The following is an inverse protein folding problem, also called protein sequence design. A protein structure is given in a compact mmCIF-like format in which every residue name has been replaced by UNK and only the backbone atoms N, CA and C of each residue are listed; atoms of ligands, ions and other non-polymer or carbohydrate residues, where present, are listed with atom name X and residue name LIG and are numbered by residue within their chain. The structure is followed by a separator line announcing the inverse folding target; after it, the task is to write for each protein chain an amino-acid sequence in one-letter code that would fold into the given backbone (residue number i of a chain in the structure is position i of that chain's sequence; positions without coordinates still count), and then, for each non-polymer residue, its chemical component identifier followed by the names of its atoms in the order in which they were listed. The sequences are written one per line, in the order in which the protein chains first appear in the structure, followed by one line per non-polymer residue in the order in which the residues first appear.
data_IF_774764568435
#
_entry.id   IF_774764568435
#
_cell.length_a   1.000
_cell.length_b   1.000
_cell.length_c   1.000
_cell.angle_alpha   90.00
_cell.angle_beta   90.00
_cell.angle_gamma   90.00
#
_symmetry.space_group_name_H-M   'P 1'
#
loop_
_entity.id
_entity.type
_entity.pdbx_description
1 polymer ?
#
# COMPACT_ATOMS: atom_id res chain seq x y z
N UNK A 1 3.76 -13.73 -1.68
CA UNK A 1 3.88 -14.23 -0.70
C UNK A 1 2.94 -14.35 0.65
N UNK A 2 3.41 -15.03 1.62
CA UNK A 2 2.11 -15.55 2.45
C UNK A 2 1.93 -14.53 3.41
N UNK A 3 0.70 -14.29 3.87
CA UNK A 3 -0.21 -13.84 4.94
C UNK A 3 0.77 -13.91 6.00
N UNK A 4 1.29 -13.31 6.74
CA UNK A 4 1.93 -13.10 8.16
C UNK A 4 0.69 -12.45 9.10
N UNK A 5 0.54 -13.23 10.41
CA UNK A 5 -0.01 -11.88 11.57
C UNK A 5 0.55 -12.29 12.37
N UNK A 6 0.33 -11.11 13.21
CA UNK A 6 1.25 -10.59 14.50
C UNK A 6 -0.20 -9.71 15.21
N UNK A 7 0.51 -10.11 16.70
CA UNK A 7 -0.10 -8.60 17.77
C UNK A 7 0.74 -7.68 18.25
N UNK A 8 -0.38 -7.02 18.26
CA UNK A 8 -0.14 -5.43 18.48
C UNK A 8 1.20 -5.73 19.77
N UNK A 9 1.73 -4.63 20.19
CA UNK A 9 2.92 -4.63 21.31
C UNK A 9 4.05 -6.13 21.34
N UNK A 10 3.67 -6.70 20.56
CA UNK A 10 4.42 -8.82 20.79
C UNK A 10 5.22 -8.45 19.04
N UNK A 11 6.92 -8.57 19.50
CA UNK A 11 8.00 -8.57 18.45
C UNK A 11 8.17 -10.10 17.87
N UNK A 12 8.00 -9.83 16.12
CA UNK A 12 8.56 -10.57 15.59
C UNK A 12 9.63 -10.92 14.98
N UNK A 13 10.41 -11.78 14.69
CA UNK A 13 11.69 -11.89 13.93
C UNK A 13 11.62 -12.19 12.53
N UNK A 14 11.57 -11.69 11.69
CA UNK A 14 11.70 -12.68 10.39
C UNK A 14 12.96 -13.01 9.67
N UNK A 15 13.25 -13.87 9.56
CA UNK A 15 14.82 -14.49 9.38
C UNK A 15 14.38 -14.33 7.96
N UNK A 16 14.84 -13.63 6.92
CA UNK A 16 14.36 -13.88 4.74
C UNK A 16 15.80 -14.14 4.85
N UNK A 17 15.76 -15.09 4.07
CA UNK A 17 17.06 -15.86 3.16
C UNK A 17 16.57 -15.15 1.57
N UNK A 18 17.82 -15.21 0.91
CA UNK A 18 17.57 -14.80 -0.61
C UNK A 18 17.82 -16.02 -1.12
N UNK A 19 17.50 -16.39 -2.10
CA UNK A 19 17.57 -17.39 -2.80
C UNK A 19 17.80 -17.51 -4.27
N UNK A 20 17.03 -16.20 -4.50
CA UNK A 20 16.76 -15.41 -5.77
C UNK A 20 18.18 -15.27 -6.43
N UNK A 21 18.63 -14.83 -7.62
CA UNK A 21 19.25 -14.66 -8.63
C UNK A 21 20.10 -12.64 -8.65
N UNK A 22 18.92 -12.64 -7.51
CA UNK A 22 19.44 -10.96 -7.44
C UNK A 22 19.01 -10.53 -5.92
N UNK A 23 19.66 -9.58 -6.00
CA UNK A 23 19.80 -8.29 -4.49
C UNK A 23 18.28 -7.96 -4.00
N UNK A 24 17.95 -8.55 -3.22
CA UNK A 24 16.55 -8.24 -2.46
C UNK A 24 16.76 -7.19 -1.03
N UNK A 25 15.52 -6.50 -0.70
CA UNK A 25 15.74 -5.63 0.41
C UNK A 25 13.90 -5.65 0.39
N UNK A 26 13.29 -6.07 1.96
CA UNK A 26 12.34 -6.46 2.79
C UNK A 26 11.64 -5.03 2.99
N UNK A 27 11.03 -3.90 2.75
CA UNK A 27 10.44 -2.93 3.50
C UNK A 27 8.52 -3.44 4.09
N UNK A 28 8.52 -3.49 5.39
CA UNK A 28 6.90 -3.45 6.10
C UNK A 28 6.24 -2.59 5.94
N UNK A 29 5.75 -2.18 4.92
CA UNK A 29 5.10 -0.88 4.37
C UNK A 29 3.54 -0.21 5.66
N UNK A 30 4.12 0.87 6.23
CA UNK A 30 3.24 0.97 7.45
C UNK A 30 3.75 0.60 8.45
N UNK A 31 4.40 -0.18 8.54
CA UNK A 31 5.22 -0.71 10.30
C UNK A 31 6.37 0.27 10.67
N UNK A 32 5.63 0.68 12.11
CA UNK A 32 6.33 1.60 12.70
C UNK A 32 7.48 1.23 13.56
N UNK A 33 8.64 0.98 13.02
CA UNK A 33 9.80 -0.48 13.02
C UNK A 33 11.36 0.57 13.42
N UNK A 34 12.51 -0.11 13.88
CA UNK A 34 13.92 0.65 14.37
C UNK A 34 14.24 0.51 12.62
N UNK A 35 15.21 1.27 12.15
CA UNK A 35 15.80 1.81 10.48
C UNK A 35 16.03 0.96 10.22
N UNK A 36 16.69 0.39 11.21
CA UNK A 36 17.64 -1.05 10.40
C UNK A 36 16.83 -2.59 10.09
N UNK A 37 15.35 -2.31 10.47
CA UNK A 37 14.12 -3.77 9.55
C UNK A 37 13.34 -2.65 8.95
N UNK A 38 13.71 -1.37 8.82
CA UNK A 38 12.40 -0.67 7.83
C UNK A 38 12.94 -1.22 6.11
N UNK A 39 14.24 -1.42 6.06
CA UNK A 39 13.98 -1.98 4.59
C UNK A 39 14.67 -0.71 3.79
N UNK A 40 15.58 -0.44 3.93
CA UNK A 40 15.48 1.04 3.78
C UNK A 40 16.97 0.99 1.67
N UNK A 41 16.64 1.28 0.79
CA UNK A 41 16.43 0.81 -0.67
C UNK A 41 17.88 0.18 -0.99
N UNK A 42 18.67 0.99 0.15
CA UNK A 42 20.32 0.06 -0.14
C UNK A 42 20.50 -0.50 0.72
N UNK A 43 19.93 -0.94 1.26
CA UNK A 43 19.91 -1.93 2.43
C UNK A 43 20.17 -3.55 2.07
N UNK A 44 20.84 -4.23 1.19
CA UNK A 44 20.47 -5.40 0.30
C UNK A 44 20.85 -6.94 1.08
N UNK A 45 20.18 -7.71 0.91
CA UNK A 45 20.47 -8.90 0.95
C UNK A 45 20.84 -9.58 -0.51
N UNK A 46 21.95 -9.96 -0.39
CA UNK A 46 22.75 -10.54 -1.86
C UNK A 46 22.36 -11.81 -1.44
N UNK A 47 22.27 -12.39 -2.93
CA UNK A 47 22.05 -14.02 -2.81
C UNK A 47 23.19 -14.70 -2.08
N UNK A 48 22.70 -15.79 -1.69
CA UNK A 48 23.21 -17.31 -0.88
C UNK A 48 24.07 -17.65 -2.17
N UNK A 49 24.13 -17.79 -3.51
CA UNK A 49 24.90 -17.80 -4.27
C UNK A 49 26.23 -16.84 -4.87
N UNK A 50 25.95 -15.93 -3.76
CA UNK A 50 27.58 -15.24 -3.92
C UNK A 50 27.79 -14.01 -5.26
N UNK A 51 27.14 -14.16 -6.41
CA UNK A 51 26.85 -13.47 -7.52
C UNK A 51 26.31 -12.37 -7.16
N UNK A 52 26.43 -11.21 -6.57
CA UNK A 52 25.62 -9.95 -7.35
C UNK A 52 26.64 -9.47 -8.53
N UNK A 53 25.41 -9.33 -9.63
CA UNK A 53 25.78 -8.21 -10.54
C UNK A 53 26.45 -6.78 -10.31
N UNK A 54 26.63 -6.40 -10.80
CA UNK A 54 27.58 -4.45 -10.43
C UNK A 54 26.00 -3.75 -9.86
N UNK A 55 26.74 -3.72 -8.49
CA UNK A 55 25.69 -2.57 -8.02
C UNK A 55 25.93 -1.22 -7.65
N UNK A 56 25.17 -0.58 -7.99
CA UNK A 56 25.75 1.08 -8.47
C UNK A 56 25.31 2.08 -7.31
N UNK A 57 24.95 1.60 -6.07
CA UNK A 57 24.70 2.52 -4.70
C UNK A 57 24.98 1.47 -3.90
N UNK A 58 26.25 1.78 -2.88
CA UNK A 58 26.86 0.80 -1.83
C UNK A 58 27.13 1.81 -0.18
N UNK A 59 26.20 2.91 -0.57
CA UNK A 59 25.62 3.20 0.66
C UNK A 59 24.40 3.00 2.33
N UNK A 60 24.25 1.40 1.91
CA UNK A 60 23.41 0.54 2.86
C UNK A 60 23.86 -0.10 3.34
N UNK A 61 23.36 -1.23 4.38
CA UNK A 61 24.16 -1.61 5.38
C UNK A 61 23.95 -3.28 4.16
N UNK A 62 25.16 -3.91 4.04
CA UNK A 62 24.43 -5.05 3.06
C UNK A 62 25.09 -6.20 3.86
N UNK A 63 24.03 -7.14 3.55
CA UNK A 63 24.00 -8.68 3.99
C UNK A 63 24.52 -9.78 3.15
N UNK A 64 25.14 -11.15 3.62
CA UNK A 64 25.07 -12.28 2.36
C UNK A 64 24.22 -13.48 2.83
N UNK A 65 23.24 -13.97 2.18
CA UNK A 65 22.35 -14.63 2.13
C UNK A 65 20.98 -14.51 2.82
N UNK A 66 21.41 -13.73 4.00
CA UNK A 66 20.61 -13.70 5.15
C UNK A 66 20.13 -11.90 5.85
N UNK A 67 18.96 -11.75 6.27
CA UNK A 67 18.99 -10.94 6.87
C UNK A 67 17.62 -11.24 8.24
N UNK A 68 18.09 -10.52 9.81
CA UNK A 68 16.56 -10.93 10.46
C UNK A 68 16.20 -9.10 9.95
N UNK A 69 14.86 -9.15 10.18
CA UNK A 69 14.36 -7.97 10.66
C UNK A 69 13.58 -8.15 11.89
N UNK A 70 13.09 -7.25 12.95
CA UNK A 70 13.13 -7.11 14.20
C UNK A 70 11.88 -5.91 13.60
N UNK A 71 10.75 -6.72 13.99
CA UNK A 71 9.72 -6.03 14.17
C UNK A 71 8.38 -6.01 15.61
N UNK A 72 9.00 -4.80 16.37
CA UNK A 72 7.92 -4.37 18.18
C UNK A 72 6.62 -4.60 17.50
N UNK A 73 6.42 -4.30 16.60
CA UNK A 73 4.57 -3.86 16.45
C UNK A 73 4.00 -3.39 17.82
N UNK A 74 4.50 -2.10 17.89
CA UNK A 74 4.06 -1.53 18.93
C UNK A 74 3.32 -0.07 18.27
N UNK A 75 2.58 -0.95 17.49
CA UNK A 75 1.11 0.07 16.69
C UNK A 75 -0.24 -0.74 17.17
N UNK A 76 -1.06 -0.38 16.75
CA UNK A 76 -2.50 -0.51 16.97
C UNK A 76 -2.69 -1.87 15.30
N UNK A 77 -4.09 -2.49 15.36
CA UNK A 77 -4.31 -3.61 14.39
C UNK A 77 -4.64 -2.89 13.21
N UNK A 78 -3.89 -3.26 12.37
CA UNK A 78 -4.18 -2.56 10.56
C UNK A 78 -3.70 -4.13 9.71
N UNK A 79 -3.84 -3.70 8.82
CA UNK A 79 -3.66 -4.48 6.96
C UNK A 79 -2.37 -3.58 6.95
N UNK A 80 -1.36 -4.13 6.94
CA UNK A 80 0.19 -4.07 6.43
C UNK A 80 0.39 -4.96 5.74
N UNK A 81 1.38 -4.46 4.67
CA UNK A 81 1.86 -5.58 3.61
C UNK A 81 3.63 -5.07 3.60
N UNK A 82 4.39 -6.61 3.07
CA UNK A 82 5.61 -6.39 3.11
C UNK A 82 5.66 -6.48 1.12
N UNK A 83 6.58 -5.44 0.92
CA UNK A 83 7.05 -6.03 -0.61
C UNK A 83 8.60 -5.54 -0.70
N UNK A 84 9.44 -5.94 -1.75
CA UNK A 84 10.66 -5.29 -2.15
C UNK A 84 10.92 -3.94 -2.29
N UNK A 85 12.02 -3.59 -1.89
CA UNK A 85 11.89 -2.41 -1.75
C UNK A 85 13.35 -1.67 -2.44
N UNK A 86 14.06 -2.63 -3.36
CA UNK A 86 15.36 -2.68 -3.67
C UNK A 86 15.21 -1.48 -4.85
N UNK A 87 16.70 -0.53 -4.34
CA UNK A 87 16.50 0.53 -5.11
C UNK A 87 16.75 0.21 -6.81
N UNK A 88 15.93 1.50 -7.29
CA UNK A 88 16.20 0.93 -9.26
C UNK A 88 15.40 -0.36 -9.11
N UNK A 89 14.71 -1.58 -9.11
CA UNK A 89 14.04 -2.32 -9.11
C UNK A 89 13.09 -2.85 -7.92
N UNK A 90 12.31 -1.52 -7.54
CA UNK A 90 11.33 -2.27 -6.96
C UNK A 90 9.86 -2.64 -7.89
N UNK A 91 9.77 -1.83 -8.83
CA UNK A 91 8.61 -1.92 -9.85
C UNK A 91 8.78 -3.57 -10.52
N UNK A 92 10.08 -3.95 -11.17
CA UNK A 92 10.01 -5.31 -11.37
C UNK A 92 10.12 -6.10 -10.51
N UNK A 93 10.62 -6.20 -9.10
CA UNK A 93 10.57 -7.31 -8.29
C UNK A 93 9.30 -7.71 -7.67
N UNK A 94 8.81 -6.41 -7.33
CA UNK A 94 7.03 -6.13 -6.98
C UNK A 94 5.90 -6.98 -7.93
N UNK A 95 6.37 -6.62 -9.65
CA UNK A 95 5.42 -7.05 -10.04
C UNK A 95 5.66 -8.57 -10.63
N UNK A 96 6.73 -9.08 -9.86
CA UNK A 96 6.91 -10.73 -9.93
C UNK A 96 6.66 -11.37 -8.69
N UNK A 97 6.10 -10.75 -7.55
CA UNK A 97 5.26 -11.28 -6.36
C UNK A 97 6.52 -11.23 -5.21
N UNK A 98 7.12 -10.31 -5.32
CA UNK A 98 7.76 -9.99 -4.22
C UNK A 98 6.68 -9.05 -2.95
N UNK A 99 5.83 -9.64 -2.12
CA UNK A 99 5.12 -8.83 -1.59
C UNK A 99 4.18 -9.57 -0.87
N UNK A 100 3.31 -9.34 0.11
CA UNK A 100 2.60 -10.34 0.86
C UNK A 100 1.61 -9.47 1.97
N UNK A 101 0.92 -10.22 2.94
CA UNK A 101 0.31 -9.10 4.00
C UNK A 101 0.74 -9.46 5.44
N UNK A 102 0.95 -8.36 6.24
CA UNK A 102 1.07 -8.18 7.43
C UNK A 102 0.02 -7.72 8.54
N UNK A 103 -0.51 -8.92 8.73
CA UNK A 103 -2.05 -8.28 10.12
C UNK A 103 -1.23 -7.87 11.02
N UNK A 104 -1.81 -7.00 11.55
CA UNK A 104 -1.44 -7.08 13.19
C UNK A 104 -2.85 -6.90 13.88
N UNK A 105 -3.10 -7.57 14.54
CA UNK A 105 -4.25 -7.60 15.36
C UNK A 105 -3.67 -7.01 17.09
N UNK A 106 -5.09 -7.13 17.72
CA UNK A 106 -5.24 -5.96 19.01
C UNK A 106 -6.81 -6.43 19.78
N UNK A 107 -6.72 -6.36 21.07
CA UNK A 107 -7.61 -6.83 22.02
C UNK A 107 -9.15 -5.50 20.94
N UNK A 108 -8.58 -4.60 20.70
CA UNK A 108 -9.56 -3.78 20.72
C UNK A 108 -10.28 -4.34 19.41
N UNK A 109 -9.89 -4.70 18.70
CA UNK A 109 -10.17 -5.09 17.14
C UNK A 109 -11.10 -6.58 17.99
N UNK A 110 -10.04 -7.65 18.56
CA UNK A 110 -10.85 -8.39 18.88
C UNK A 110 -12.33 -8.88 19.34
N UNK A 111 -12.37 -7.62 20.33
CA UNK A 111 -14.01 -7.50 20.96
C UNK A 111 -14.51 -6.76 19.91
N UNK A 112 -14.37 -6.19 18.70
CA UNK A 112 -15.99 -5.92 18.19
C UNK A 112 -16.64 -7.24 17.06
N UNK A 113 -17.59 -6.89 17.17
CA UNK A 113 -18.58 -7.88 16.91
C UNK A 113 -18.36 -8.33 15.18
N UNK A 114 -17.36 -7.57 14.57
CA UNK A 114 -17.34 -7.61 13.06
C UNK A 114 -17.23 -9.03 12.43
N UNK A 115 -17.28 -8.85 11.41
CA UNK A 115 -17.15 -10.36 10.44
C UNK A 115 -15.73 -11.01 10.64
N UNK A 116 -15.69 -12.19 10.99
CA UNK A 116 -14.21 -13.24 11.14
C UNK A 116 -14.71 -14.64 10.30
N UNK A 117 -13.39 -15.31 10.34
CA UNK A 117 -12.97 -16.38 10.31
C UNK A 117 -13.15 -16.38 8.32
N UNK A 118 -13.74 -17.57 7.98
CA UNK A 118 -14.23 -17.32 6.67
C UNK A 118 -14.79 -16.22 6.18
N UNK A 119 -15.73 -15.21 6.98
CA UNK A 119 -16.19 -13.78 6.44
C UNK A 119 -15.44 -12.76 6.49
N UNK A 120 -13.78 -12.93 6.68
CA UNK A 120 -12.88 -12.06 6.53
C UNK A 120 -12.00 -12.11 5.67
N UNK A 121 -12.22 -11.90 4.04
CA UNK A 121 -11.51 -12.05 3.45
C UNK A 121 -10.39 -11.14 2.89
N UNK A 122 -8.67 -10.82 2.74
CA UNK A 122 -7.86 -10.21 2.17
C UNK A 122 -7.89 -10.64 0.92
N UNK A 123 -7.98 -9.55 0.24
CA UNK A 123 -7.99 -9.05 -1.11
C UNK A 123 -6.72 -7.97 -1.72
N UNK A 124 -5.62 -9.12 -2.30
CA UNK A 124 -4.53 -8.14 -2.54
C UNK A 124 -4.59 -8.20 -4.07
N UNK A 125 -4.82 -7.12 -4.99
CA UNK A 125 -5.29 -6.37 -6.20
C UNK A 125 -4.01 -6.34 -6.89
N UNK A 126 -3.76 -6.78 -7.85
CA UNK A 126 -2.47 -6.33 -8.66
C UNK A 126 -3.18 -6.52 -10.50
N UNK A 127 -2.36 -5.92 -11.41
CA UNK A 127 -2.34 -5.63 -12.41
C UNK A 127 -1.58 -6.43 -13.43
N UNK A 128 -1.28 -7.48 -14.14
CA UNK A 128 0.01 -7.69 -15.17
C UNK A 128 -0.53 -7.80 -16.58
N UNK A 129 0.55 -8.21 -17.29
CA UNK A 129 0.45 -8.38 -18.78
C UNK A 129 1.41 -9.73 -18.79
N UNK A 130 0.95 -10.72 -19.38
CA UNK A 130 1.30 -11.93 -19.84
C UNK A 130 1.70 -12.01 -21.52
N UNK A 131 3.01 -12.62 -21.96
CA UNK A 131 3.31 -12.95 -22.78
C UNK A 131 2.78 -13.93 -23.64
N UNK A 132 2.38 -14.48 -24.58
CA UNK A 132 1.93 -15.38 -25.64
C UNK A 132 1.81 -17.10 -25.55
N UNK A 133 3.38 -16.67 -24.59
CA UNK A 133 3.47 -18.35 -24.10
C UNK A 133 3.72 -18.11 -21.90
N UNK A 134 2.60 -17.03 -21.41
CA UNK A 134 2.12 -16.98 -20.42
C UNK A 134 3.61 -16.35 -19.10
N UNK A 135 4.26 -16.04 -19.61
CA UNK A 135 5.50 -15.28 -18.88
C UNK A 135 5.23 -13.57 -18.40
N UNK A 136 5.45 -13.44 -17.55
CA UNK A 136 5.29 -11.92 -16.95
C UNK A 136 5.78 -10.95 -18.00
N UNK A 137 5.15 -10.10 -18.60
CA UNK A 137 5.86 -8.80 -19.51
C UNK A 137 6.02 -7.68 -18.35
N UNK A 138 7.55 -6.93 -18.72
CA UNK A 138 7.70 -6.17 -17.66
C UNK A 138 8.75 -5.14 -18.23
N UNK A 139 8.50 -4.13 -18.56
CA UNK A 139 9.18 -3.47 -19.68
C UNK A 139 10.75 -2.38 -18.64
N UNK A 140 11.41 -3.67 -18.19
CA UNK A 140 12.86 -2.91 -17.76
C UNK A 140 13.96 -3.07 -18.94
N UNK A 141 14.97 -2.32 -18.59
CA UNK A 141 16.48 -2.03 -19.41
C UNK A 141 17.09 -3.55 -19.03
N UNK A 142 16.84 -3.52 -18.31
CA UNK A 142 17.70 -5.13 -17.61
C UNK A 142 16.33 -6.03 -17.19
N UNK A 143 16.51 -7.10 -18.14
CA UNK A 143 15.80 -8.12 -17.92
C UNK A 143 15.91 -9.18 -16.52
N UNK A 144 17.56 -8.89 -16.53
CA UNK A 144 18.13 -9.63 -15.32
C UNK A 144 17.95 -9.58 -14.24
N UNK A 145 17.57 -8.35 -14.15
CA UNK A 145 17.70 -7.51 -12.79
C UNK A 145 19.08 -7.50 -12.08
N UNK A 146 19.83 -7.50 -12.60
CA UNK A 146 21.22 -7.09 -12.27
C UNK A 146 21.93 -6.53 -12.08
N UNK A 147 22.16 -5.74 -13.32
CA UNK A 147 22.85 -4.23 -13.72
C UNK A 147 22.38 -2.87 -13.58
N UNK A 148 21.60 -2.45 -14.58
CA UNK A 148 21.19 -1.47 -15.30
C UNK A 148 20.10 -1.38 -15.26
N UNK A 149 19.21 -1.19 -13.86
CA UNK A 149 17.95 -0.74 -14.10
C UNK A 149 17.46 0.13 -14.97
N UNK A 150 15.87 0.16 -15.01
CA UNK A 150 15.04 1.78 -15.96
C UNK A 150 14.16 1.11 -16.31
N UNK A 151 13.20 2.45 -16.65
CA UNK A 151 12.05 2.31 -16.91
C UNK A 151 12.19 2.33 -18.49
N UNK A 152 11.48 1.84 -19.62
CA UNK A 152 11.58 1.93 -21.05
C UNK A 152 10.52 3.67 -20.63
N UNK A 153 10.97 4.69 -21.42
CA UNK A 153 10.59 5.84 -21.81
C UNK A 153 8.79 5.61 -22.27
N UNK A 154 8.32 4.89 -22.65
CA UNK A 154 7.64 4.59 -22.72
C UNK A 154 6.19 3.79 -21.88
N UNK A 155 6.63 3.40 -21.19
CA UNK A 155 5.87 3.28 -19.45
C UNK A 155 6.67 4.26 -17.97
N UNK A 156 6.93 5.37 -18.62
CA UNK A 156 7.28 6.49 -17.48
C UNK A 156 6.01 6.86 -16.80
N UNK A 157 5.04 6.71 -17.30
CA UNK A 157 3.59 6.69 -16.18
C UNK A 157 3.55 5.39 -15.41
N UNK A 158 4.16 4.87 -15.89
CA UNK A 158 3.86 3.26 -14.44
C UNK A 158 3.51 1.89 -15.59
N UNK A 159 3.71 1.07 -15.35
CA UNK A 159 3.19 -0.13 -15.57
C UNK A 159 1.91 -0.33 -15.46
N UNK A 160 0.71 -0.47 -16.16
CA UNK A 160 -0.75 -1.04 -16.45
C UNK A 160 -0.72 -2.25 -17.05
N UNK A 161 -1.16 -3.59 -16.48
CA UNK A 161 -1.11 -4.50 -17.17
C UNK A 161 -2.43 -4.51 -17.72
N UNK A 162 -3.29 -5.54 -18.70
CA UNK A 162 -4.42 -5.80 -18.87
C UNK A 162 -4.87 -6.91 -18.43
N UNK A 163 -4.32 -7.45 -17.54
CA UNK A 163 -5.36 -8.62 -16.89
C UNK A 163 -5.38 -8.52 -15.17
N UNK A 164 -5.98 -8.04 -14.63
CA UNK A 164 -6.16 -8.06 -13.24
C UNK A 164 -6.38 -9.43 -12.43
N UNK A 165 -5.14 -8.97 -11.48
CA UNK A 165 -5.55 -10.51 -10.31
C UNK A 165 -5.68 -10.20 -8.66
N UNK A 166 -6.65 -11.18 -8.55
CA UNK A 166 -6.81 -10.63 -6.79
C UNK A 166 -6.41 -11.76 -6.25
N UNK A 167 -5.15 -11.99 -5.41
CA UNK A 167 -4.59 -13.12 -4.47
C UNK A 167 -4.08 -13.91 -5.46
N UNK A 168 -3.31 -13.09 -6.36
CA UNK A 168 -2.72 -14.13 -7.84
C UNK A 168 -3.61 -14.79 -8.51
N UNK A 169 -4.80 -14.75 -8.71
CA UNK A 169 -5.92 -15.57 -9.96
C UNK A 169 -5.99 -14.53 -9.98
N UNK A 170 -6.31 -14.65 -11.70
CA UNK A 170 -7.12 -13.70 -13.12
C UNK A 170 -8.42 -13.84 -12.47
N UNK A 171 -9.34 -12.72 -12.05
CA UNK A 171 -10.53 -12.83 -12.56
C UNK A 171 -11.26 -13.42 -11.25
N UNK A 172 -11.07 -13.70 -10.22
CA UNK A 172 -11.55 -15.32 -9.63
C UNK A 172 -13.05 -14.83 -9.14
N UNK A 173 -13.73 -16.27 -8.73
CA UNK A 173 -14.70 -15.62 -8.19
C UNK A 173 -14.81 -16.51 -6.61
N UNK A 174 -15.73 -16.06 -5.98
CA UNK A 174 -15.77 -16.31 -4.20
C UNK A 174 -16.71 -16.52 -3.86
N UNK A 175 -17.42 -17.53 -3.92
CA UNK A 175 -18.43 -18.31 -3.12
C UNK A 175 -18.74 -17.38 -1.95
N UNK A 176 -20.18 -17.17 -1.45
CA UNK A 176 -20.75 -16.47 -0.31
C UNK A 176 -22.35 -16.70 0.19
N UNK A 177 -22.57 -16.35 1.32
CA UNK A 177 -23.61 -16.65 2.22
C UNK A 177 -24.33 -15.33 2.05
N UNK A 178 -25.80 -15.28 2.31
CA UNK A 178 -26.51 -13.84 2.97
C UNK A 178 -25.67 -13.47 3.91
N UNK A 179 -24.97 -13.55 3.87
CA UNK A 179 -24.27 -12.27 5.30
C UNK A 179 -23.59 -11.12 4.81
N UNK A 180 -22.95 -10.69 5.84
CA UNK A 180 -21.67 -9.71 5.63
C UNK A 180 -20.46 -10.75 5.90
N UNK A 181 -19.48 -9.75 4.99
CA UNK A 181 -18.03 -9.88 4.83
C UNK A 181 -17.22 -9.09 4.84
N UNK A 182 -16.19 -9.37 5.58
CA UNK A 182 -15.22 -8.37 5.70
C UNK A 182 -13.90 -8.33 4.86
N UNK A 183 -14.04 -7.46 3.85
CA UNK A 183 -12.91 -7.29 2.99
C UNK A 183 -11.42 -6.56 3.14
N UNK A 184 -10.75 -7.07 3.36
CA UNK A 184 -9.40 -6.74 3.41
C UNK A 184 -8.14 -6.12 2.28
N UNK A 185 -9.18 -4.49 1.67
CA UNK A 185 -8.63 -4.36 0.34
C UNK A 185 -7.11 -3.95 -0.05
N UNK A 186 -6.33 -4.29 -0.50
CA UNK A 186 -5.25 -3.81 -0.75
C UNK A 186 -5.05 -3.73 -2.30
N UNK A 187 -4.44 -2.53 -2.91
CA UNK A 187 -3.72 -2.21 -3.97
C UNK A 187 -2.32 -2.77 -4.24
N UNK A 188 -1.98 -3.55 -4.79
CA UNK A 188 -0.20 -3.59 -5.08
C UNK A 188 0.14 -3.99 -5.89
N UNK A 189 -0.94 -3.28 -7.14
CA UNK A 189 -0.16 -2.91 -8.56
C UNK A 189 0.67 -1.58 -8.30
N UNK A 190 1.50 -1.54 -9.71
CA UNK A 190 2.50 -0.75 -9.83
C UNK A 190 2.38 0.57 -9.98
N UNK A 191 1.09 0.67 -10.32
CA UNK A 191 0.74 2.42 -10.91
C UNK A 191 -0.72 1.95 -11.13
N UNK A 192 -1.62 1.57 -11.22
CA UNK A 192 -3.09 1.34 -11.64
C UNK A 192 -3.68 1.87 -10.13
N UNK A 193 -4.52 2.86 -10.34
CA UNK A 193 -5.40 2.69 -9.29
C UNK A 193 -6.31 2.57 -9.46
N UNK A 194 -7.58 1.95 -8.76
CA UNK A 194 -9.19 1.21 -9.06
C UNK A 194 -10.56 2.34 -8.39
N UNK A 195 -11.37 2.92 -9.08
CA UNK A 195 -12.16 3.12 -8.47
C UNK A 195 -13.58 1.65 -8.73
N UNK A 196 -13.27 1.14 -7.43
CA UNK A 196 -13.65 0.32 -7.08
C UNK A 196 -15.63 0.04 -6.77
N UNK A 197 -16.36 -0.58 -7.25
CA UNK A 197 -17.89 -0.71 -7.11
C UNK A 197 -18.50 -2.08 -6.94
N UNK A 198 -19.10 -2.30 -7.06
CA UNK A 198 -20.34 -3.77 -6.66
C UNK A 198 -21.26 -3.28 -8.16
N UNK A 199 -21.45 -4.37 -8.84
CA UNK A 199 -22.71 -4.70 -10.05
C UNK A 199 -23.21 -5.96 -9.74
N UNK A 200 -24.15 -6.00 -9.85
CA UNK A 200 -25.13 -4.93 -9.47
C UNK A 200 -24.79 -4.42 -8.48
N UNK A 201 -25.32 -2.63 -7.88
CA UNK A 201 -25.19 -2.20 -6.05
C UNK A 201 -26.35 -2.62 -5.67
N UNK A 202 -26.44 -2.85 -3.98
CA UNK A 202 -26.81 -3.68 -3.51
C UNK A 202 -28.65 -2.81 -3.24
N UNK A 203 -29.75 -3.67 -3.61
CA UNK A 203 -30.71 -2.89 -3.26
C UNK A 203 -31.14 -2.06 -2.29
N UNK A 204 -30.49 -1.83 -1.09
CA UNK A 204 -30.52 -0.89 -0.35
C UNK A 204 -29.37 -0.57 0.24
N UNK A 205 -29.13 0.93 0.87
CA UNK A 205 -27.07 1.16 1.48
C UNK A 205 -26.71 1.25 1.17
N UNK A 206 -25.66 1.36 1.20
CA UNK A 206 -23.99 1.93 0.46
C UNK A 206 -23.27 -0.06 0.03
N UNK A 207 -22.73 0.33 -0.79
CA UNK A 207 -21.98 -0.98 -1.86
C UNK A 207 -21.05 -1.12 -0.35
N UNK A 208 -20.25 -0.45 -0.25
CA UNK A 208 -18.79 -0.49 1.05
C UNK A 208 -19.51 0.12 2.83
N UNK A 209 -19.21 -0.77 3.95
CA UNK A 209 -18.87 0.24 4.79
C UNK A 209 -17.85 0.29 5.28
N UNK A 210 -16.90 1.39 4.87
CA UNK A 210 -15.53 1.13 5.47
C UNK A 210 -15.00 1.38 7.10
N UNK A 211 -14.62 0.61 7.60
CA UNK A 211 -14.25 0.24 9.31
C UNK A 211 -12.73 0.35 9.57
N UNK A 212 -12.41 0.62 8.33
CA UNK A 212 -10.41 0.70 8.61
C UNK A 212 -9.61 1.47 7.13
N UNK A 213 -8.63 1.86 7.35
CA UNK A 213 -7.61 2.66 6.22
C UNK A 213 -6.49 2.01 6.67
N UNK A 214 -5.52 2.44 5.74
CA UNK A 214 -3.53 2.24 6.18
C UNK A 214 -3.40 1.78 7.56
N UNK A 215 -4.11 2.66 8.40
CA UNK A 215 -3.28 2.48 9.72
C UNK A 215 -4.42 2.17 10.81
N UNK A 216 -5.37 1.57 10.37
CA UNK A 216 -6.52 0.35 11.23
C UNK A 216 -7.37 1.05 11.02
N UNK A 217 -8.60 0.41 12.42
CA UNK A 217 -9.59 1.07 12.24
C UNK A 217 -10.31 2.22 12.66
N UNK A 218 -11.08 2.72 11.96
CA UNK A 218 -11.78 3.99 11.59
C UNK A 218 -12.45 4.27 13.19
N UNK A 219 -12.37 5.73 13.43
CA UNK A 219 -13.66 5.43 14.91
C UNK A 219 -14.36 5.23 14.47
N UNK A 220 -15.47 5.31 13.44
CA UNK A 220 -16.49 5.77 13.15
C UNK A 220 -16.57 5.14 11.63
N UNK A 221 -17.61 3.95 11.43
CA UNK A 221 -17.94 3.57 9.71
C UNK A 221 -18.55 4.48 9.00
N UNK A 222 -17.85 4.28 8.19
CA UNK A 222 -18.14 5.12 6.55
C UNK A 222 -18.54 4.30 5.50
N UNK A 223 -19.67 4.80 5.06
CA UNK A 223 -20.42 4.57 3.76
C UNK A 223 -19.59 4.90 2.70
N UNK A 224 -19.68 3.84 1.85
CA UNK A 224 -18.88 4.16 0.18
C UNK A 224 -20.00 3.71 -0.98
N UNK A 225 -20.68 4.45 -1.91
CA UNK A 225 -20.99 3.52 -3.18
C UNK A 225 -19.57 3.11 -3.84
N UNK A 226 -19.24 3.74 -4.17
CA UNK A 226 -17.43 3.24 -4.85
C UNK A 226 -16.43 4.27 -3.83
N UNK A 227 -15.02 2.85 -3.92
CA UNK A 227 -13.60 3.49 -3.06
C UNK A 227 -12.76 3.73 -4.27
N UNK A 228 -12.01 4.77 -4.09
CA UNK A 228 -10.89 4.91 -4.96
C UNK A 228 -9.85 4.27 -4.26
N UNK A 229 -9.36 3.44 -4.67
CA UNK A 229 -7.55 2.70 -4.29
C UNK A 229 -6.89 3.32 -5.04
N UNK A 230 -5.91 3.88 -4.89
CA UNK A 230 -4.18 3.97 -5.32
C UNK A 230 -2.97 2.97 -4.95
N UNK A 231 -2.51 2.79 -5.83
CA UNK A 231 -1.51 1.36 -5.37
C UNK A 231 -0.91 1.74 -3.57
N UNK A 232 -0.52 0.78 -2.89
CA UNK A 232 -0.71 0.67 -1.73
C UNK A 232 -1.48 0.84 -0.39
N UNK A 233 -2.47 2.13 -1.31
CA UNK A 233 -3.31 2.04 -0.37
C UNK A 233 -3.95 0.93 0.59
N UNK A 234 -4.49 1.13 1.52
CA UNK A 234 -5.22 -0.19 1.85
C UNK A 234 -6.86 0.14 2.32
N UNK A 235 -7.70 -0.61 2.50
CA UNK A 235 -9.01 -0.24 2.86
C UNK A 235 -9.84 -1.62 3.22
N UNK A 236 -10.05 -1.40 4.80
CA UNK A 236 -10.86 -2.43 5.02
C UNK A 236 -12.66 -2.40 5.67
N UNK A 237 -13.64 -2.91 4.73
CA UNK A 237 -14.84 -2.60 4.64
C UNK A 237 -15.69 -3.90 4.88
N UNK A 238 -16.67 -3.66 4.56
CA UNK A 238 -17.99 -4.63 4.78
C UNK A 238 -18.70 -4.18 4.31
N UNK A 239 -18.83 -5.50 3.45
CA UNK A 239 -19.96 -6.01 2.34
C UNK A 239 -20.63 -6.70 2.98
N UNK A 240 -22.53 -5.91 2.86
CA UNK A 240 -23.54 -6.82 3.24
C UNK A 240 -24.40 -7.97 1.72
N UNK A 241 -23.87 -8.91 1.59
CA UNK A 241 -24.65 -10.26 0.56
C UNK A 241 -25.82 -10.61 1.34
N UNK A 242 -26.47 -10.35 2.05
CA UNK A 242 -27.34 -10.64 2.77
C UNK A 242 -28.54 -9.61 2.09
N UNK A 243 -28.01 -8.77 1.47
CA UNK A 243 -29.11 -7.98 0.44
C UNK A 243 -29.57 -8.73 -0.93
N UNK A 244 -28.70 -9.24 -1.00
CA UNK A 244 -28.80 -10.25 -2.64
C UNK A 244 -29.31 -11.64 -2.55
N UNK A 245 -30.37 -12.03 -3.01
CA UNK A 245 -30.87 -13.45 -3.24
C UNK A 245 -29.86 -14.17 -3.15
N UNK A 246 -30.41 -15.58 -3.22
CA UNK A 246 -28.99 -16.90 -3.55
C UNK A 246 -29.65 -17.20 -4.95
N UNK A 247 -28.49 -16.85 -5.65
CA UNK A 247 -28.32 -17.15 -6.90
C UNK A 247 -27.52 -15.97 -7.80
N UNK A 248 -27.68 -14.85 -7.24
CA UNK A 248 -27.03 -13.65 -7.71
C UNK A 248 -25.18 -13.78 -7.70
N UNK A 249 -24.96 -13.04 -8.90
CA UNK A 249 -23.53 -13.38 -9.14
C UNK A 249 -22.93 -11.05 -9.07
N UNK A 250 -22.40 -11.07 -7.86
CA UNK A 250 -22.17 -9.52 -7.74
C UNK A 250 -20.85 -9.61 -8.28
N UNK A 251 -20.05 -8.39 -9.02
CA UNK A 251 -18.75 -8.50 -9.48
C UNK A 251 -18.31 -6.90 -8.85
N UNK A 252 -17.02 -7.32 -8.39
CA UNK A 252 -16.30 -6.29 -7.99
C UNK A 252 -15.65 -5.77 -9.56
N UNK A 253 -16.00 -4.94 -9.54
CA UNK A 253 -15.74 -3.71 -10.98
C UNK A 253 -14.89 -2.52 -10.70
N UNK A 254 -14.18 -2.12 -11.48
CA UNK A 254 -12.84 -1.05 -11.51
C UNK A 254 -14.19 0.04 -12.63
N UNK A 255 -14.83 0.78 -11.96
CA UNK A 255 -15.27 2.23 -12.94
C UNK A 255 -14.80 2.79 -14.23
N UNK A 256 -12.95 3.36 -13.43
CA UNK A 256 -11.96 3.68 -14.60
C UNK A 256 -11.59 2.73 -15.33
N UNK A 257 -11.62 1.22 -15.19
CA UNK A 257 -11.13 0.07 -15.98
C UNK A 257 -12.04 0.32 -17.56
N UNK A 258 -11.11 -0.07 -18.42
CA UNK A 258 -11.72 -0.50 -19.88
C UNK A 258 -11.29 -2.28 -20.31
N UNK A 259 -12.27 -2.54 -21.22
CA UNK A 259 -12.29 -3.95 -21.12
C UNK A 259 -11.91 -4.76 -20.39
N UNK A 260 -10.86 -5.19 -20.42
CA UNK A 260 -10.55 -6.59 -19.44
C UNK A 260 -10.24 -6.14 -17.88
N UNK A 261 -9.86 -4.68 -17.53
CA UNK A 261 -9.58 -3.86 -16.77
C UNK A 261 -10.49 -3.24 -15.83
N UNK A 262 -11.53 -3.27 -16.36
CA UNK A 262 -12.90 -2.96 -15.61
C UNK A 262 -13.87 -3.97 -14.94
N UNK A 263 -13.41 -5.71 -14.75
CA UNK A 263 -13.69 -6.45 -14.15
C UNK A 263 -12.43 -6.74 -13.12
N UNK A 264 -12.73 -6.70 -11.74
CA UNK A 264 -12.07 -7.10 -10.49
C UNK A 264 -11.45 -8.77 -10.17
N UNK A 265 -13.49 -8.88 -9.73
CA UNK A 265 -13.74 -10.48 -9.45
C UNK A 265 -15.03 -10.55 -9.29
N UNK A 266 -15.33 -11.64 -8.80
CA UNK A 266 -16.87 -12.05 -9.02
C UNK A 266 -17.43 -12.70 -7.23
N UNK A 267 -18.19 -11.86 -6.83
CA UNK A 267 -19.05 -13.16 -5.49
C UNK A 267 -20.30 -13.31 -6.25
N UNK A 268 -20.21 -15.37 -5.57
CA UNK A 268 -21.55 -15.62 -5.94
C UNK A 268 -22.22 -15.98 -4.46
N UNK A 269 -23.38 -15.27 -4.69
CA UNK A 269 -24.37 -15.59 -3.44
C UNK A 269 -24.48 -17.23 -3.61
N UNK A 270 -23.91 -18.25 -2.72
CA UNK A 270 -24.56 -19.59 -3.33
C UNK A 270 -25.38 -19.84 -2.71
N UNK A 271 -25.45 -19.51 -1.27
CA UNK A 271 -26.19 -20.49 0.23
C UNK A 271 -26.60 -19.27 0.73
N UNK A 272 -27.66 -19.50 1.87
CA UNK A 272 -28.47 -18.96 2.94
C UNK A 272 -27.37 -18.86 4.13
N UNK A 273 -26.69 -17.84 4.86
CA UNK A 273 -26.55 -17.82 6.09
C UNK A 273 -26.72 -17.31 6.83
N UNK A 274 -26.97 -17.66 8.52
CA UNK A 274 -27.04 -16.84 9.44
C UNK A 274 -26.32 -15.42 9.81
N UNK A 275 -26.85 -14.01 10.22
CA UNK A 275 -25.88 -13.11 10.36
C UNK A 275 -25.66 -13.07 11.93
N UNK A 276 -24.59 -13.44 12.02
CA UNK A 276 -23.90 -12.89 13.75
C UNK A 276 -23.22 -11.57 13.75
N UNK A 277 -22.71 -11.31 12.71
CA UNK A 277 -21.91 -10.05 12.64
C UNK A 277 -22.85 -8.87 13.26
N UNK A 278 -22.07 -7.49 13.68
CA UNK A 278 -22.74 -6.01 13.47
C UNK A 278 -21.50 -5.19 13.67
N UNK A 279 -21.92 -4.22 12.94
CA UNK A 279 -20.79 -2.83 12.66
C UNK A 279 -21.65 -1.93 13.35
N UNK A 280 -20.04 -1.93 15.04
CA UNK A 280 -21.08 -1.20 15.35
C UNK A 280 -20.52 0.76 15.37
N UNK A 281 -21.76 1.40 15.97
CA UNK A 281 -21.49 3.13 15.68
C UNK A 281 -19.82 3.69 16.11
N UNK A 282 -19.32 3.21 16.86
CA UNK A 282 -17.84 3.13 17.02
C UNK A 282 -17.07 2.01 17.22
N UNK A 283 -16.02 1.89 16.59
CA UNK A 283 -15.14 1.00 16.16
C UNK A 283 -13.66 0.86 16.80
N UNK A 284 -13.32 2.42 17.47
CA UNK A 284 -12.27 2.50 18.03
C UNK A 284 -11.60 3.99 18.76
N UNK A 285 -11.21 4.01 19.82
CA UNK A 285 -11.54 4.90 20.60
C UNK A 285 -10.36 6.52 19.88
N UNK A 286 -11.81 7.27 19.83
CA UNK A 286 -11.35 8.33 19.57
C UNK A 286 -9.78 8.93 19.99
N UNK A 287 -8.53 8.85 18.61
CA UNK A 287 -7.57 9.67 18.92
C UNK A 287 -7.27 10.78 18.51
N UNK A 288 -7.54 12.07 19.26
CA UNK A 288 -7.48 13.50 18.69
C UNK A 288 -6.02 13.56 17.96
N UNK A 289 -6.48 14.37 16.61
CA UNK A 289 -5.74 14.82 15.72
C UNK A 289 -4.77 15.32 16.39
N UNK A 290 -3.50 15.53 16.23
CA UNK A 290 -2.34 16.62 16.64
C UNK A 290 -3.05 17.69 16.16
N UNK A 291 -2.64 19.10 17.23
CA UNK A 291 -3.26 20.13 17.01
C UNK A 291 -2.52 20.87 15.75
N UNK A 292 -2.69 21.04 14.52
CA UNK A 292 -2.24 21.85 13.52
C UNK A 292 -1.20 22.86 14.18
N UNK A 293 -2.11 23.91 15.55
CA UNK A 293 -1.43 24.67 15.61
C UNK A 293 0.20 24.74 16.67
N UNK A 294 0.07 23.25 16.85
CA UNK A 294 1.33 22.62 17.73
C UNK A 294 2.27 22.15 16.60
N UNK A 295 2.14 22.41 15.31
CA UNK A 295 3.10 21.72 14.14
C UNK A 295 4.46 22.64 14.48
N UNK A 296 5.67 22.40 14.50
CA UNK A 296 6.88 22.43 15.00
C UNK A 296 7.13 23.06 13.61
N UNK A 297 6.69 22.75 12.61
CA UNK A 297 7.64 22.94 11.12
C UNK A 297 6.58 22.54 9.87
N UNK A 298 6.19 23.41 8.77
CA UNK A 298 5.59 23.28 7.98
C UNK A 298 6.63 22.77 6.60
N UNK A 299 6.46 22.06 6.04
CA UNK A 299 7.67 21.70 4.80
C UNK A 299 6.53 20.89 3.73
N UNK A 300 7.19 21.64 2.77
CA UNK A 300 6.36 21.47 1.38
C UNK A 300 7.68 20.92 0.46
N UNK A 301 6.83 19.91 -0.56
CA UNK A 301 7.66 19.12 -1.47
C UNK A 301 6.76 18.72 -2.63
N UNK A 302 7.55 19.28 -3.46
CA UNK A 302 6.29 19.13 -5.05
C UNK A 302 7.31 17.48 -5.80
N UNK A 303 6.25 16.61 -6.03
CA UNK A 303 6.29 15.48 -6.98
C UNK A 303 6.21 15.95 -8.14
N UNK A 304 6.86 15.57 -9.15
CA UNK A 304 7.07 15.85 -10.42
C UNK A 304 7.28 14.67 -11.37
N UNK A 305 6.38 14.34 -11.84
CA UNK A 305 6.82 12.71 -13.31
C UNK A 305 8.09 13.48 -14.11
N UNK A 306 8.41 11.90 -14.70
CA UNK A 306 9.88 12.09 -15.31
C UNK A 306 8.94 12.26 -16.51
N UNK A 307 9.51 12.79 -18.06
CA UNK A 307 9.07 12.81 -19.39
C UNK A 307 9.93 12.65 -19.88
N UNK A 308 10.16 12.18 -21.35
CA UNK A 308 11.38 12.22 -22.60
C UNK A 308 12.91 12.06 -22.17
N UNK A 309 12.97 11.30 -20.96
CA UNK A 309 13.95 10.84 -20.24
C UNK A 309 14.91 11.82 -19.52
N UNK A 310 13.90 12.86 -18.70
CA UNK A 310 14.12 12.98 -17.32
C UNK A 310 13.54 11.80 -16.28
N UNK A 311 14.25 11.95 -15.16
CA UNK A 311 14.08 11.45 -13.99
C UNK A 311 12.84 11.88 -13.16
N UNK A 312 12.02 11.44 -13.15
CA UNK A 312 10.95 11.58 -11.77
C UNK A 312 11.77 12.54 -10.57
N UNK A 313 10.93 13.13 -10.11
CA UNK A 313 11.64 14.19 -8.85
C UNK A 313 10.77 14.55 -7.82
N UNK A 314 11.69 14.70 -6.33
CA UNK A 314 10.94 15.54 -5.66
C UNK A 314 11.85 16.39 -5.47
N UNK A 315 10.86 18.08 -5.15
CA UNK A 315 11.54 19.47 -4.96
C UNK A 315 12.90 19.20 -6.48
N UNK A 316 12.79 18.97 -7.42
CA UNK A 316 13.23 19.00 -8.93
C UNK A 316 14.91 18.42 -8.39
N UNK A 317 15.04 17.19 -7.63
CA UNK A 317 15.75 16.58 -7.38
C UNK A 317 16.02 15.43 -7.83
N UNK A 318 16.69 14.71 -8.28
CA UNK A 318 16.58 12.74 -7.87
C UNK A 318 17.15 12.48 -6.39
N UNK A 319 16.32 11.21 -6.27
CA UNK A 319 17.32 10.17 -5.15
C UNK A 319 18.40 10.34 -4.80
N UNK A 320 19.05 10.91 -3.55
CA UNK A 320 20.32 10.91 -2.87
C UNK A 320 20.53 10.17 -2.17
N UNK A 321 21.02 8.58 -1.85
CA UNK A 321 21.39 7.87 0.08
C UNK A 321 22.14 8.70 0.92
N UNK A 322 22.57 9.96 0.27
CA UNK A 322 23.92 10.77 1.16
C UNK A 322 22.89 11.99 1.79
N UNK A 323 21.92 12.14 0.66
CA UNK A 323 21.39 13.59 1.40
C UNK A 323 19.72 13.83 2.38
N UNK A 324 19.59 14.35 3.35
CA UNK A 324 18.64 14.81 3.65
C UNK A 324 17.49 15.69 3.62
N UNK A 325 16.32 15.27 3.03
CA UNK A 325 15.34 16.85 2.43
C UNK A 325 14.96 17.35 3.90
N UNK A 326 14.42 16.01 4.82
CA UNK A 326 13.93 16.84 6.22
C UNK A 326 14.46 16.07 7.66
N UNK A 327 14.27 16.92 8.55
CA UNK A 327 14.90 16.39 9.90
C UNK A 327 13.88 16.75 10.65
N UNK A 328 12.73 15.80 10.96
CA UNK A 328 11.76 15.98 12.23
C UNK A 328 12.18 15.59 12.83
N UNK A 329 12.29 16.37 14.26
CA UNK A 329 12.46 16.31 15.43
C UNK A 329 11.50 15.00 16.30
N UNK A 330 12.72 14.45 16.64
CA UNK A 330 11.74 13.05 17.76
C UNK A 330 10.86 13.37 18.36
N UNK A 331 9.17 12.90 18.73
CA UNK A 331 8.15 13.65 19.54
C UNK A 331 7.79 14.86 19.06
N UNK A 332 7.83 15.23 18.09
CA UNK A 332 7.21 16.88 17.62
C UNK A 332 6.50 16.34 16.38
N UNK A 333 5.11 17.47 16.27
CA UNK A 333 4.47 17.07 15.13
C UNK A 333 4.78 18.27 14.00
N UNK A 334 4.43 17.58 12.76
CA UNK A 334 5.01 18.42 11.19
C UNK A 334 3.72 18.62 10.43
N UNK A 335 3.56 19.33 9.74
CA UNK A 335 2.63 19.74 8.60
C UNK A 335 3.35 19.57 7.15
N UNK A 336 3.02 18.79 6.35
CA UNK A 336 3.53 18.44 5.43
C UNK A 336 2.68 18.56 4.01
N UNK A 337 2.82 19.79 3.25
CA UNK A 337 2.44 20.23 2.16
C UNK A 337 2.78 19.20 0.99
N UNK A 338 2.12 18.59 0.55
CA UNK A 338 2.77 17.87 -0.84
C UNK A 338 1.57 18.61 -2.00
N UNK A 339 2.70 18.86 -2.65
CA UNK A 339 2.46 19.25 -4.61
C UNK A 339 2.66 18.17 -5.05
N UNK A 340 1.55 17.89 -6.65
CA UNK A 340 2.05 16.60 -7.49
C UNK A 340 1.76 17.63 -8.40
N UNK A 341 1.99 16.79 -9.55
CA UNK A 341 1.41 16.83 -10.98
C UNK A 341 0.29 15.28 -10.92
N UNK A 342 -0.33 15.18 -11.97
CA UNK A 342 -1.54 13.75 -12.13
C UNK A 342 -0.76 12.40 -11.42
N UNK A 343 -1.64 11.52 -10.60
CA UNK A 343 -1.24 10.67 -10.10
C UNK A 343 -0.18 9.85 -9.84
N UNK A 344 0.13 10.42 -8.30
CA UNK A 344 1.02 10.15 -7.59
C UNK A 344 0.13 9.59 -6.04
N UNK A 345 0.75 8.03 -6.02
CA UNK A 345 0.49 7.49 -4.10
C UNK A 345 1.82 8.32 -3.75
N UNK A 346 2.06 8.87 -2.59
CA UNK A 346 2.62 9.27 -1.99
C UNK A 346 2.83 8.61 -0.55
N UNK A 347 3.47 8.09 -0.36
CA UNK A 347 4.07 7.17 0.94
C UNK A 347 5.22 7.68 1.92
N UNK A 348 4.91 7.85 3.26
CA UNK A 348 5.40 7.88 4.43
C UNK A 348 6.00 6.79 4.75
N UNK A 349 7.18 6.87 5.37
CA UNK A 349 8.27 5.63 5.88
C UNK A 349 7.78 5.80 6.91
N UNK A 350 7.93 4.86 8.37
CA UNK A 350 7.29 5.27 9.67
C UNK A 350 6.46 5.66 10.25
N UNK A 351 5.87 6.96 10.07
CA UNK A 351 4.67 7.54 10.15
C UNK A 351 3.74 7.42 9.72
N UNK A 352 2.54 7.21 10.67
CA UNK A 352 0.75 7.62 10.12
C UNK A 352 0.67 8.90 10.23
N UNK A 353 -0.22 9.24 9.16
CA UNK A 353 -0.37 10.42 8.94
C UNK A 353 -1.76 10.84 9.44
N UNK A 354 -2.56 12.03 8.92
CA UNK A 354 -4.05 12.38 8.68
C UNK A 354 -4.25 13.29 7.60
N UNK A 355 -4.75 13.08 6.99
CA UNK A 355 -5.21 14.21 5.57
C UNK A 355 -5.65 15.64 6.64
N UNK A 356 -5.35 16.75 6.21
CA UNK A 356 -5.71 18.29 6.93
C UNK A 356 -6.93 18.37 5.94
N UNK A 357 -6.13 18.52 4.56
CA UNK A 357 -6.70 19.70 3.54
C UNK A 357 -6.48 18.70 2.07
N UNK A 358 -7.07 19.30 0.64
CA UNK A 358 -7.36 18.84 -0.68
C UNK A 358 -6.87 20.67 -0.78
N UNK A 359 -6.15 20.68 -1.67
CA UNK A 359 -6.50 21.98 -2.91
C UNK A 359 -7.06 22.99 -1.70
N UNK A 360 -6.76 23.37 -0.19
CA UNK A 360 -7.25 24.39 0.24
C UNK A 360 -8.63 24.13 0.51
N UNK A 361 -9.22 22.71 0.32
CA UNK A 361 -10.74 22.43 0.90
C UNK A 361 -10.33 21.65 2.06
N UNK A 362 -11.64 20.92 1.92
CA UNK A 362 -11.51 19.58 3.37
C UNK A 362 -11.10 18.99 2.34
N UNK A 363 -10.25 17.26 3.62
CA UNK A 363 -10.56 16.47 2.95
C UNK A 363 -10.99 15.20 1.92
N UNK A 364 -11.02 14.92 1.08
CA UNK A 364 -11.90 13.72 0.59
C UNK A 364 -12.62 12.55 1.30
N UNK A 365 -13.33 11.92 0.42
CA UNK A 365 -14.10 11.42 0.99
C UNK A 365 -13.08 9.85 0.93
N UNK A 366 -12.21 9.78 0.72
CA UNK A 366 -11.55 8.18 0.86
C UNK A 366 -10.22 8.74 2.10
N UNK A 367 -9.79 10.25 2.39
CA UNK A 367 -9.43 10.38 3.23
C UNK A 367 -9.22 9.98 4.44
N UNK A 368 -10.18 9.47 5.06
CA UNK A 368 -10.48 9.18 6.44
C UNK A 368 -9.73 7.96 6.84
N UNK A 369 -9.26 8.24 8.48
CA UNK A 369 -8.57 6.99 9.42
C UNK A 369 -7.04 7.90 9.26
N UNK A 370 -5.94 7.13 9.43
CA UNK A 370 -4.76 7.06 9.68
C UNK A 370 -4.30 6.51 8.58
N UNK A 371 -3.19 7.62 7.40
CA UNK A 371 -2.87 6.77 6.45
C UNK A 371 -1.31 6.93 6.80
N UNK A 372 -0.53 6.05 5.44
CA UNK A 372 0.97 6.16 5.25
C UNK A 372 0.65 6.56 4.04
N UNK A 373 -0.02 6.46 2.78
CA UNK A 373 -0.09 6.78 1.56
C UNK A 373 -1.58 7.53 1.42
N UNK A 374 -1.09 8.50 0.74
CA UNK A 374 -2.11 9.69 -0.14
C UNK A 374 -2.11 10.01 -1.34
N UNK A 375 -3.18 9.29 -2.41
CA UNK A 375 -3.32 9.76 -3.95
C UNK A 375 -2.94 10.89 -4.15
N UNK A 376 -2.76 11.22 -5.10
CA UNK A 376 -2.77 12.68 -5.62
C UNK A 376 -2.81 12.75 -7.10
N UNK A 377 -4.16 13.09 -7.20
CA UNK A 377 -4.63 13.63 -8.92
C UNK A 377 -4.08 14.79 -9.40
N UNK A 378 -3.14 15.01 -8.70
CA UNK A 378 -2.68 16.64 -9.30
C UNK A 378 -2.85 17.40 -7.85
N UNK A 379 -2.57 18.57 -8.15
CA UNK A 379 -3.07 20.03 -7.23
C UNK A 379 -2.14 19.41 -5.88
N UNK A 380 -2.64 20.02 -4.60
CA UNK A 380 -1.90 19.53 -3.18
C UNK A 380 -2.93 19.29 -2.35
N UNK A 381 -2.33 18.29 -1.22
CA UNK A 381 -2.72 17.83 0.38
C UNK A 381 -2.00 18.44 1.58
N UNK A 382 -2.49 18.51 2.28
CA UNK A 382 -1.87 18.81 3.62
C UNK A 382 -2.23 17.61 4.53
N UNK A 383 -0.60 16.81 5.32
CA UNK A 383 -0.99 15.96 5.96
C UNK A 383 -0.72 16.30 7.32
N UNK A 384 -0.71 16.00 8.16
CA UNK A 384 -0.40 16.00 9.99
C UNK A 384 0.18 15.04 10.16
N UNK A 385 1.33 14.76 11.05
CA UNK A 385 2.13 13.56 11.39
C UNK A 385 2.92 13.65 12.66
N UNK A 386 2.82 13.03 13.64
CA UNK A 386 3.95 13.06 14.66
C UNK A 386 4.91 12.25 14.34
N UNK A 387 5.73 12.27 14.40
CA UNK A 387 7.17 12.08 13.98
C UNK A 387 7.79 11.41 15.52
N UNK A 388 7.52 9.76 15.76
CA UNK A 388 7.71 9.36 16.88
C UNK A 388 8.03 7.56 17.12
N UNK A 389 8.99 7.31 18.04
CA UNK A 389 9.09 5.91 18.13
C UNK A 389 10.55 5.85 17.46
N UNK A 390 11.15 6.18 16.56
CA UNK A 390 12.89 5.83 16.05
C UNK A 390 13.42 6.74 15.98
N UNK A 391 14.71 6.48 15.95
CA UNK A 391 15.17 7.85 15.52
C UNK A 391 16.23 6.96 14.01
N UNK A 392 16.43 7.75 13.07
CA UNK A 392 17.46 7.35 12.27
C UNK A 392 16.89 7.30 10.77
N UNK A 393 17.18 7.23 9.52
CA UNK A 393 17.23 7.37 8.20
C UNK A 393 16.07 6.91 7.75
N UNK A 394 14.96 7.63 7.21
CA UNK A 394 13.70 6.85 6.43
C UNK A 394 13.49 7.34 4.79
N UNK A 395 12.43 7.26 4.31
CA UNK A 395 12.39 7.57 3.09
C UNK A 395 10.97 8.05 2.78
N UNK A 396 10.75 9.23 2.14
CA UNK A 396 9.49 9.10 1.49
C UNK A 396 9.14 9.43 0.18
N UNK A 397 8.46 8.49 -0.85
CA UNK A 397 7.96 8.71 -2.36
C UNK A 397 7.08 8.45 -2.61
N UNK A 398 7.33 8.85 -3.95
CA UNK A 398 5.98 7.97 -5.21
C UNK A 398 5.56 6.41 -4.72
N UNK A 399 4.67 5.76 -4.35
CA UNK A 399 4.42 4.94 -4.67
C UNK A 399 3.92 3.91 -5.86
N UNK A 400 3.95 5.16 -6.96
CA UNK A 400 3.73 4.69 -8.54
C UNK A 400 5.27 3.71 -8.69
N UNK A 401 5.32 2.53 -8.69
CA UNK A 401 6.88 1.61 -8.50
C UNK A 401 7.54 1.85 -9.31
N UNK A 402 6.98 2.78 -10.61
CA UNK A 402 8.04 2.99 -12.27
C UNK A 402 8.71 4.62 -12.07
N UNK A 403 7.69 5.38 -11.08
CA UNK A 403 8.33 6.84 -10.71
C UNK A 403 9.26 6.82 -9.81
N UNK A 404 8.79 5.50 -8.29
CA UNK A 404 10.20 5.30 -7.42
C UNK A 404 11.63 4.75 -8.01
N UNK A 405 11.56 3.90 -8.61
CA UNK A 405 12.40 3.07 -9.66
C UNK A 405 13.30 4.64 -10.27
N UNK A 406 12.35 5.35 -11.07
CA UNK A 406 13.34 6.58 -11.56
C UNK A 406 13.09 7.67 -10.45
N UNK A 407 13.44 7.68 -9.57
CA UNK A 407 14.36 8.62 -8.63
C UNK A 407 13.26 9.36 -7.85
N UNK A 408 11.85 9.05 -7.78
CA UNK A 408 10.91 10.06 -7.40
C UNK A 408 10.40 9.59 -5.68
N UNK A 409 11.94 9.81 -4.54
CA UNK A 409 12.07 9.80 -3.42
C UNK A 409 13.08 10.43 -2.63
N UNK A 410 12.77 10.43 -1.19
CA UNK A 410 13.85 11.79 -0.15
C UNK A 410 13.85 11.01 1.13
N UNK A 411 15.07 11.43 1.40
CA UNK A 411 15.42 10.69 2.56
C UNK A 411 14.39 12.11 3.65
N UNK A 412 14.30 11.50 4.93
CA UNK A 412 13.99 12.18 5.99
C UNK A 412 14.82 11.59 7.22
#
# INVERSE_FOLDING_TARGET
GPTIEARSGRQVIIRQRNELPVPVVTHLHGGVTPPESDGYPTDLILPVSGHAGAMHHHSGAVTHGTRDYVYPNQQRAAMLWYHDHRMDFTGPQVYRGLAGLYIIRDEIEDALPLPRGEREVPLVITDRTFTADGELYYPSLDPTLQGRPGVVSSFANGMFGDTILVNGAPWPVLEVGTARYRLRLLNASNARPYLLALDPPPPNGPAFIQIGSDGGLLEQPIPHDEILIAPAERFDVVVDFGQYPVGTSVRLVNREGVGPTAEVMRFDVARREEEYSEIPDRLAREEPLPDPSEAMEVRRFQFIAGFFGWPSTVNFRIFDPNRIAARPRLDTTEIWELHADPEHPIHLHLVQFRVLSRNGGPPGPWDAGWKDTVFMRGGSAQVIARFSGYRGKYVFHCHNLEHEDMMMMENF
#
